data_IF_688683718323
#
_entry.id   IF_688683718323
#
_cell.length_a   1.000
_cell.length_b   1.000
_cell.length_c   1.000
_cell.angle_alpha   90.00
_cell.angle_beta   90.00
_cell.angle_gamma   90.00
#
_symmetry.space_group_name_H-M   'P 1'
#
loop_
_entity.id
_entity.type
_entity.pdbx_description
1 polymer ?
#
# COMPACT_ATOMS: atom_id res chain seq x y z
N UNK A 1 -15.87 6.41 -1.51
CA UNK A 1 -16.20 5.21 -2.18
C UNK A 1 -14.97 4.21 -1.89
N UNK A 2 -14.54 3.90 -0.43
CA UNK A 2 -13.81 3.48 -0.31
C UNK A 2 -12.67 1.93 -0.55
N UNK A 3 -11.53 1.93 -0.95
CA UNK A 3 -10.69 1.21 -0.89
C UNK A 3 -10.35 0.11 0.02
N UNK A 4 -10.43 1.42 1.36
CA UNK A 4 -10.44 0.57 2.82
C UNK A 4 -11.28 -0.48 2.80
N UNK A 5 -12.65 -0.76 2.85
CA UNK A 5 -13.42 -1.70 2.80
C UNK A 5 -13.22 -2.99 2.54
N UNK A 6 -12.36 -2.50 1.62
CA UNK A 6 -11.83 -4.27 0.27
C UNK A 6 -11.18 -4.89 1.56
N UNK A 7 -10.29 -4.54 2.23
CA UNK A 7 -9.40 -5.43 3.21
C UNK A 7 -9.77 -6.11 4.18
N UNK A 8 -11.41 -5.65 4.73
CA UNK A 8 -12.13 -5.83 5.68
C UNK A 8 -13.19 -7.06 5.08
N UNK A 9 -13.07 -7.57 3.36
CA UNK A 9 -14.20 -8.61 2.87
C UNK A 9 -13.86 -9.83 3.43
N UNK A 10 -15.30 -10.46 3.51
CA UNK A 10 -14.99 -11.65 4.21
C UNK A 10 -14.13 -12.63 3.37
N UNK A 11 -13.84 -12.59 1.96
CA UNK A 11 -13.00 -13.08 1.11
C UNK A 11 -11.06 -12.86 1.55
N UNK A 12 -10.57 -11.94 1.97
CA UNK A 12 -9.72 -11.53 2.29
C UNK A 12 -9.54 -11.88 3.73
N UNK A 13 -10.39 -11.46 4.44
CA UNK A 13 -10.05 -12.56 6.14
C UNK A 13 -10.11 -13.95 6.04
N UNK A 14 -10.85 -14.62 5.39
CA UNK A 14 -10.39 -15.74 5.03
C UNK A 14 -8.89 -16.37 4.60
N UNK A 15 -9.01 -15.70 3.05
CA UNK A 15 -7.70 -15.61 2.74
C UNK A 15 -6.21 -15.26 4.12
N UNK A 16 -6.48 -14.59 4.26
CA UNK A 16 -5.32 -14.36 5.83
C UNK A 16 -5.18 -15.36 6.47
N UNK A 17 -6.42 -16.11 7.31
CA UNK A 17 -6.99 -17.65 7.91
C UNK A 17 -5.83 -18.07 7.31
N UNK A 18 -6.37 -18.56 5.40
CA UNK A 18 -5.58 -19.68 5.36
C UNK A 18 -3.94 -19.55 5.11
N UNK A 19 -3.29 -18.05 4.87
CA UNK A 19 -1.90 -18.61 5.22
C UNK A 19 -1.52 -18.24 6.61
N UNK A 20 -2.39 -18.36 7.31
CA UNK A 20 -1.75 -17.88 8.64
C UNK A 20 -1.38 -17.15 9.19
N UNK A 21 -1.94 -16.18 8.86
CA UNK A 21 -1.33 -14.38 9.08
C UNK A 21 -2.40 -14.09 9.84
N UNK A 22 -1.76 -13.38 10.94
CA UNK A 22 -2.56 -12.87 12.19
C UNK A 22 -3.00 -11.14 12.11
N UNK A 23 -4.43 -11.26 12.34
CA UNK A 23 -4.75 -9.60 11.93
C UNK A 23 -4.60 -8.89 13.07
N UNK A 24 -3.37 -7.93 13.08
CA UNK A 24 -3.42 -6.65 13.92
C UNK A 24 -5.11 -5.69 14.26
N UNK A 25 -6.01 -6.01 15.36
CA UNK A 25 -6.54 -5.31 15.48
C UNK A 25 -6.21 -3.47 15.20
N UNK A 26 -6.59 -3.03 14.61
CA UNK A 26 -6.65 -1.93 14.13
C UNK A 26 -7.65 -0.64 14.47
N UNK A 27 -7.72 0.19 14.98
CA UNK A 27 -7.94 1.32 15.34
C UNK A 27 -9.42 1.87 13.69
N UNK A 28 -10.23 2.26 14.20
CA UNK A 28 -11.04 3.08 12.71
C UNK A 28 -10.09 3.89 12.10
N UNK A 29 -9.31 4.77 12.88
CA UNK A 29 -8.76 5.99 12.38
C UNK A 29 -7.53 5.96 12.96
N UNK A 30 -6.56 5.15 13.35
CA UNK A 30 -4.85 5.07 14.13
C UNK A 30 -4.20 5.42 12.83
N UNK A 31 -3.78 6.49 13.09
CA UNK A 31 -2.42 6.98 12.02
C UNK A 31 -1.05 6.74 11.98
N UNK A 32 -0.87 5.40 12.90
CA UNK A 32 0.30 5.24 13.54
C UNK A 32 0.85 4.23 11.68
N UNK A 33 0.01 3.28 11.44
CA UNK A 33 0.33 2.55 10.18
C UNK A 33 0.11 3.61 9.13
N UNK A 34 -0.55 4.65 9.06
CA UNK A 34 0.07 5.86 8.31
C UNK A 34 1.27 6.64 7.72
N UNK A 35 1.87 6.31 9.39
CA UNK A 35 3.06 7.52 9.10
C UNK A 35 4.48 6.24 8.64
N UNK A 36 4.31 5.03 8.56
CA UNK A 36 5.34 4.82 7.78
C UNK A 36 4.79 4.73 6.54
N UNK A 37 3.52 4.40 6.21
CA UNK A 37 3.04 4.82 4.72
C UNK A 37 3.13 6.25 4.27
N UNK A 38 3.27 7.53 5.40
CA UNK A 38 3.11 9.09 4.97
C UNK A 38 4.71 9.08 4.78
N UNK A 39 5.56 8.45 5.87
CA UNK A 39 6.83 8.55 5.27
C UNK A 39 7.57 8.12 4.08
N UNK A 40 7.23 6.91 3.44
CA UNK A 40 7.15 6.41 2.49
C UNK A 40 6.85 6.97 1.27
N UNK A 41 5.27 7.74 1.19
CA UNK A 41 5.07 8.27 0.43
C UNK A 41 5.71 9.81 0.14
N UNK A 42 6.04 10.29 1.23
CA UNK A 42 6.81 11.69 0.91
C UNK A 42 7.80 11.15 0.14
N UNK A 43 8.39 10.38 0.50
CA UNK A 43 9.90 10.01 -0.70
C UNK A 43 9.35 9.36 -1.50
N UNK A 44 8.39 8.71 -1.91
CA UNK A 44 7.93 8.34 -3.13
C UNK A 44 6.94 10.07 -3.94
N UNK A 45 6.97 10.83 -3.69
CA UNK A 45 6.52 12.04 -4.18
C UNK A 45 7.50 12.48 -4.81
N UNK A 46 8.83 12.87 -3.96
CA UNK A 46 9.98 13.15 -4.13
C UNK A 46 10.43 12.59 -5.55
N UNK A 47 10.69 11.07 -5.57
CA UNK A 47 10.77 10.42 -6.44
C UNK A 47 10.28 10.01 -8.01
N UNK A 48 9.20 10.65 -8.00
CA UNK A 48 8.11 10.40 -8.68
C UNK A 48 7.98 11.96 -9.50
N UNK A 49 7.97 12.83 -9.07
CA UNK A 49 8.17 13.97 -9.15
C UNK A 49 7.75 14.76 -10.61
N UNK A 50 9.45 14.45 -11.45
CA UNK A 50 9.71 14.56 -12.63
C UNK A 50 9.84 13.60 -13.70
N UNK A 51 8.84 12.35 -13.20
CA UNK A 51 8.92 11.42 -14.08
C UNK A 51 7.88 11.17 -14.86
N UNK A 52 8.00 10.71 -15.92
CA UNK A 52 6.54 10.66 -17.18
C UNK A 52 6.79 9.13 -17.32
N UNK A 53 5.54 8.28 -17.20
CA UNK A 53 5.50 7.16 -18.02
C UNK A 53 4.96 7.21 -18.77
N UNK A 54 5.67 6.13 -19.81
CA UNK A 54 4.76 6.15 -20.97
C UNK A 54 3.49 4.75 -20.74
N UNK A 55 4.07 3.82 -20.32
CA UNK A 55 3.49 2.29 -19.92
C UNK A 55 3.71 2.26 -18.67
N UNK A 56 2.78 0.85 -18.02
CA UNK A 56 2.65 0.15 -16.85
C UNK A 56 4.32 0.01 -16.83
N UNK A 57 5.16 -0.33 -17.60
CA UNK A 57 6.49 -1.87 -17.48
C UNK A 57 7.39 -0.42 -17.42
N UNK A 58 7.57 0.58 -17.65
CA UNK A 58 8.36 1.95 -17.49
C UNK A 58 7.62 2.51 -15.62
N UNK A 59 6.59 2.32 -15.47
CA UNK A 59 6.63 3.04 -13.96
C UNK A 59 6.85 1.25 -13.01
N UNK A 60 6.76 0.35 -13.36
CA UNK A 60 7.21 -1.07 -12.72
C UNK A 60 8.64 -1.06 -12.69
N UNK A 61 9.46 -0.38 -13.95
CA UNK A 61 10.98 -0.55 -13.82
C UNK A 61 11.34 0.30 -12.56
N UNK A 62 11.36 1.91 -12.57
CA UNK A 62 11.15 2.94 -12.22
C UNK A 62 11.26 2.47 -10.53
N UNK A 63 9.97 1.92 -10.19
CA UNK A 63 9.83 1.59 -8.84
C UNK A 63 10.24 0.58 -7.85
N UNK A 64 10.92 -0.47 -8.95
CA UNK A 64 12.37 -1.64 -8.19
C UNK A 64 13.37 -0.72 -8.50
N UNK A 65 13.73 0.58 -9.12
CA UNK A 65 15.19 1.19 -8.79
C UNK A 65 14.70 1.85 -7.40
N UNK A 66 13.74 2.09 -6.74
CA UNK A 66 13.56 3.09 -5.64
C UNK A 66 13.93 2.12 -4.45
N UNK A 67 13.28 0.51 -4.58
CA UNK A 67 13.49 -0.09 -3.28
C UNK A 67 15.31 -0.78 -3.45
#
# INVERSE_FOLDING_TARGET
NDKIRCHFSKLVLKKLGELKYETLSHPPHFPDLFLTIYNLFEHFDIFFKDKLFKNQESSESDLSDFY
#
